data_IF_150476391098
#
_entry.id   IF_150476391098
#
_cell.length_a   1.000
_cell.length_b   1.000
_cell.length_c   1.000
_cell.angle_alpha   90.00
_cell.angle_beta   90.00
_cell.angle_gamma   90.00
#
_symmetry.space_group_name_H-M   'P 1'
#
loop_
_entity.id
_entity.type
_entity.pdbx_description
1 polymer ?
#
# COMPACT_ATOMS: atom_id res chain seq x y z
N UNK A 1 -6.36 -23.04 -12.55
CA UNK A 1 -6.78 -22.00 -12.09
C UNK A 1 -7.27 -22.20 -10.53
N UNK A 2 -7.34 -21.18 -9.64
CA UNK A 2 -8.09 -20.55 -9.07
C UNK A 2 -9.20 -19.69 -9.40
N UNK A 3 -10.34 -19.71 -8.31
CA UNK A 3 -11.33 -19.08 -8.94
C UNK A 3 -11.00 -17.36 -8.68
N UNK A 4 -12.07 -16.37 -9.09
CA UNK A 4 -11.98 -14.94 -9.10
C UNK A 4 -12.02 -14.70 -7.27
N UNK A 5 -11.29 -14.49 -6.75
CA UNK A 5 -11.05 -14.33 -5.84
C UNK A 5 -10.99 -12.33 -5.43
N UNK A 6 -12.39 -11.89 -4.39
CA UNK A 6 -12.27 -10.81 -3.96
C UNK A 6 -11.10 -10.38 -3.27
N UNK A 7 -10.28 -9.83 -4.06
CA UNK A 7 -8.48 -10.08 -3.36
C UNK A 7 -9.03 -8.51 -2.83
N UNK A 8 -8.71 -8.20 -1.69
CA UNK A 8 -8.95 -7.10 -0.86
C UNK A 8 -7.41 -5.97 -0.48
N UNK A 9 -7.60 -5.49 -0.91
CA UNK A 9 -6.50 -4.56 -1.53
C UNK A 9 -4.98 -4.91 -0.42
N UNK A 10 -5.81 -5.07 0.55
CA UNK A 10 -4.50 -5.19 2.03
C UNK A 10 -4.36 -6.58 2.02
N UNK A 11 -4.70 -7.76 1.68
CA UNK A 11 -4.64 -9.11 1.41
C UNK A 11 -3.26 -9.14 0.25
N UNK A 12 -3.72 -8.01 -1.43
CA UNK A 12 -2.82 -8.31 -2.23
C UNK A 12 -1.57 -7.49 -1.94
N UNK A 13 -1.43 -6.40 -0.83
CA UNK A 13 -0.13 -5.98 -0.57
C UNK A 13 0.43 -6.55 0.23
N UNK A 14 -0.09 -7.39 1.43
CA UNK A 14 0.39 -8.51 2.22
C UNK A 14 0.68 -9.57 1.34
N UNK A 15 0.24 -10.15 -0.26
CA UNK A 15 0.73 -11.08 -0.60
C UNK A 15 1.98 -10.15 -1.89
N UNK A 16 2.04 -9.23 -2.08
CA UNK A 16 2.85 -8.82 -2.71
C UNK A 16 4.33 -8.51 -1.74
N UNK A 17 4.04 -8.10 -1.00
CA UNK A 17 4.88 -7.78 0.29
C UNK A 17 5.88 -9.19 0.67
N UNK A 18 5.30 -9.83 0.80
CA UNK A 18 5.84 -11.26 0.85
C UNK A 18 6.92 -11.66 -0.33
N UNK A 19 6.57 -11.29 -1.24
CA UNK A 19 7.40 -11.22 -2.29
C UNK A 19 8.52 -10.82 -2.30
N UNK A 20 8.30 -9.20 -2.11
CA UNK A 20 9.15 -8.17 -2.19
C UNK A 20 10.75 -8.58 -1.38
N UNK A 21 10.25 -9.52 -0.34
CA UNK A 21 11.10 -9.47 1.26
C UNK A 21 12.57 -10.57 0.35
N UNK A 22 11.77 -11.22 -0.87
CA UNK A 22 12.61 -11.88 -1.77
C UNK A 22 13.85 -11.26 -2.52
N UNK A 23 13.67 -10.10 -2.47
CA UNK A 23 14.15 -9.30 -4.01
C UNK A 23 14.83 -8.26 -3.38
N UNK A 24 16.25 -8.96 -3.62
CA UNK A 24 17.38 -7.39 -3.49
C UNK A 24 17.13 -6.13 -4.45
N UNK A 25 16.94 -5.23 -4.07
CA UNK A 25 16.40 -3.99 -5.16
C UNK A 25 17.21 -2.80 -5.21
N UNK A 26 17.94 -2.61 -5.99
CA UNK A 26 19.33 -0.49 -5.78
C UNK A 26 17.85 0.02 -6.34
N UNK A 27 18.48 1.73 -6.51
CA UNK A 27 17.20 2.45 -6.21
C UNK A 27 16.63 3.03 -7.18
N UNK A 28 15.26 3.60 -6.78
CA UNK A 28 14.28 4.24 -7.66
C UNK A 28 13.44 3.64 -8.96
N UNK A 29 13.85 2.47 -9.79
CA UNK A 29 13.20 1.49 -10.27
C UNK A 29 13.71 0.40 -9.93
N UNK A 30 12.72 -0.51 -9.95
CA UNK A 30 13.29 -2.31 -10.07
C UNK A 30 12.35 -2.83 -10.91
N UNK A 31 12.66 -3.79 -11.72
CA UNK A 31 11.86 -4.45 -12.39
C UNK A 31 12.01 -5.96 -12.58
N UNK A 32 11.31 -7.19 -12.49
CA UNK A 32 11.88 -8.50 -12.85
C UNK A 32 10.72 -9.36 -13.37
N UNK A 33 10.60 -10.15 -14.00
CA UNK A 33 10.53 -11.48 -14.18
C UNK A 33 10.12 -12.63 -13.32
N UNK A 34 8.58 -12.48 -12.48
CA UNK A 34 8.62 -13.04 -11.22
C UNK A 34 8.30 -14.87 -12.11
N UNK A 35 7.74 -14.73 -13.13
CA UNK A 35 7.61 -15.96 -13.85
C UNK A 35 6.56 -15.91 -15.29
N UNK A 36 7.15 -17.25 -15.85
CA UNK A 36 6.33 -16.51 -17.50
C UNK A 36 5.46 -15.97 -17.64
N UNK A 37 5.46 -14.84 -18.39
CA UNK A 37 4.46 -14.21 -18.88
C UNK A 37 3.93 -13.42 -17.48
N UNK A 38 4.62 -13.18 -15.86
CA UNK A 38 4.49 -12.22 -15.02
C UNK A 38 5.49 -11.69 -14.87
N UNK A 39 5.27 -9.87 -14.91
CA UNK A 39 5.95 -9.00 -14.59
C UNK A 39 6.01 -8.05 -13.64
N UNK A 40 7.09 -7.47 -12.75
CA UNK A 40 7.16 -6.93 -11.77
C UNK A 40 7.83 -5.51 -11.93
N UNK A 41 7.18 -4.32 -11.31
CA UNK A 41 7.90 -3.34 -11.59
C UNK A 41 7.85 -2.45 -10.12
N UNK A 42 8.52 -2.55 -9.42
CA UNK A 42 8.68 -0.94 -8.35
C UNK A 42 9.13 0.26 -8.43
N UNK A 43 8.46 1.81 -8.37
CA UNK A 43 9.28 2.52 -8.66
C UNK A 43 8.80 3.34 -7.13
N UNK A 44 10.10 3.97 -6.79
CA UNK A 44 9.81 5.39 -5.88
C UNK A 44 9.71 6.42 -5.88
N UNK A 45 8.45 7.04 -5.23
CA UNK A 45 7.79 8.43 -6.31
C UNK A 45 7.84 9.21 -4.90
N UNK A 46 7.83 10.30 -4.87
CA UNK A 46 7.89 11.15 -4.17
C UNK A 46 6.87 11.20 -2.71
N UNK A 47 5.89 10.34 -3.00
CA UNK A 47 4.77 9.85 -1.45
C UNK A 47 5.09 8.24 -1.05
N UNK A 48 6.15 7.57 -2.03
CA UNK A 48 6.66 6.22 -1.45
C UNK A 48 6.45 5.40 -2.19
N UNK A 49 6.91 3.89 -2.02
CA UNK A 49 6.84 3.23 -3.47
C UNK A 49 6.01 2.65 -4.01
N UNK A 50 5.35 2.62 -5.19
CA UNK A 50 4.53 2.19 -6.23
C UNK A 50 4.81 0.58 -6.47
N UNK A 51 4.31 -0.67 -6.59
CA UNK A 51 4.06 -1.23 -7.13
C UNK A 51 3.46 -2.04 -8.07
N UNK A 52 3.76 -2.26 -9.68
CA UNK A 52 2.94 -2.92 -10.12
C UNK A 52 3.26 -4.61 -10.54
N UNK A 53 2.42 -5.05 -10.85
CA UNK A 53 2.27 -6.54 -11.67
C UNK A 53 1.49 -6.86 -12.54
N UNK A 54 1.73 -7.10 -13.55
CA UNK A 54 1.55 -7.65 -15.04
C UNK A 54 1.36 -8.94 -15.13
N UNK A 55 0.40 -9.70 -15.67
CA UNK A 55 0.67 -11.13 -15.71
C UNK A 55 -0.23 -10.74 -17.90
N UNK A 56 0.27 -11.64 -18.45
CA UNK A 56 0.41 -11.68 -19.77
C UNK A 56 -0.24 -13.19 -20.15
N UNK A 57 -0.98 -12.97 -21.69
CA UNK A 57 -1.56 -14.20 -21.95
C UNK A 57 -1.49 -13.72 -23.53
N UNK A 58 -0.50 -14.23 -24.55
CA UNK A 58 0.01 -14.09 -25.78
C UNK A 58 -0.02 -12.59 -26.22
N UNK A 59 -1.16 -11.84 -26.92
CA UNK A 59 -1.32 -10.23 -27.19
C UNK A 59 -1.73 -9.73 -25.52
N UNK A 60 -2.47 -10.01 -24.87
CA UNK A 60 -3.58 -9.41 -23.92
C UNK A 60 -2.58 -9.47 -22.79
N UNK A 61 -3.60 -8.64 -21.77
CA UNK A 61 -2.73 -8.21 -20.57
C UNK A 61 -4.02 -9.33 -19.76
N UNK A 62 -3.82 -10.66 -19.18
CA UNK A 62 -4.70 -11.43 -17.90
C UNK A 62 -4.85 -10.92 -16.31
N UNK A 63 -4.01 -10.35 -15.91
CA UNK A 63 -4.09 -9.50 -14.45
C UNK A 63 -3.38 -8.09 -14.87
N UNK A 64 -3.36 -6.94 -14.19
CA UNK A 64 -3.00 -5.94 -13.56
C UNK A 64 -3.35 -5.47 -12.30
N UNK A 65 -2.47 -5.49 -10.92
CA UNK A 65 -2.63 -5.45 -9.73
C UNK A 65 -1.50 -3.62 -9.42
N UNK A 66 -1.95 -2.98 -8.91
CA UNK A 66 -1.29 -1.84 -8.27
C UNK A 66 -1.50 -1.99 -7.35
N UNK A 67 -0.17 -1.67 -6.23
CA UNK A 67 -0.03 -1.35 -5.13
C UNK A 67 0.78 0.33 -4.13
N UNK A 68 -0.49 1.39 -4.35
CA UNK A 68 0.13 2.57 -4.62
C UNK A 68 0.54 3.22 -2.94
N UNK A 69 1.41 3.91 -3.20
CA UNK A 69 1.63 4.36 -1.78
C UNK A 69 1.04 4.74 -0.34
N UNK A 70 -0.50 4.70 -1.35
CA UNK A 70 -1.42 5.40 -0.14
C UNK A 70 -1.95 3.64 0.57
N UNK A 71 -2.21 2.82 -0.15
CA UNK A 71 -2.14 1.44 0.02
C UNK A 71 -1.76 0.98 1.22
N UNK A 72 -0.15 1.50 1.08
CA UNK A 72 0.98 1.02 1.94
C UNK A 72 1.02 1.85 3.59
N UNK A 73 0.69 3.35 3.35
CA UNK A 73 1.00 4.37 4.13
C UNK A 73 -0.44 3.85 5.17
N UNK A 74 -1.67 3.46 4.34
CA UNK A 74 -2.98 3.31 4.99
C UNK A 74 -3.43 2.51 5.58
N UNK A 75 -2.83 1.15 4.88
CA UNK A 75 -2.68 -0.35 5.34
C UNK A 75 -3.08 -0.64 7.16
N UNK A 76 -4.06 -1.61 7.48
CA UNK A 76 -4.10 -1.69 8.97
C UNK A 76 -2.73 -1.89 9.92
N UNK A 77 -1.67 -2.89 9.42
CA UNK A 77 -0.15 -2.69 9.61
C UNK A 77 0.59 -1.63 8.92
N UNK A 78 0.26 -0.48 8.02
CA UNK A 78 0.99 0.98 7.87
C UNK A 78 1.05 1.78 8.96
N UNK A 79 2.21 2.41 7.92
CA UNK A 79 2.72 3.92 8.99
C UNK A 79 1.55 4.40 9.29
N UNK A 80 0.41 4.59 9.29
CA UNK A 80 -0.64 5.85 9.89
C UNK A 80 -0.93 5.02 10.91
N UNK A 81 -1.26 3.87 10.97
CA UNK A 81 -2.06 3.25 12.27
C UNK A 81 -0.70 2.76 13.26
N UNK A 82 0.44 2.59 12.96
CA UNK A 82 1.49 2.29 13.71
C UNK A 82 1.80 3.47 14.48
N UNK A 83 1.98 4.45 14.04
CA UNK A 83 2.49 5.74 14.26
C UNK A 83 1.02 6.23 14.95
N UNK A 84 -0.02 6.26 14.95
CA UNK A 84 -1.21 7.10 15.27
C UNK A 84 -1.88 5.93 16.89
N UNK A 85 -1.65 4.60 16.58
CA UNK A 85 -1.80 3.63 17.81
C UNK A 85 -0.61 3.88 19.24
N UNK A 86 -1.76 4.25 20.20
CA UNK A 86 -1.18 3.84 21.54
C UNK A 86 -0.46 5.83 21.45
N UNK A 87 -0.91 6.90 20.88
CA UNK A 87 -0.17 8.07 20.75
C UNK A 87 -0.82 8.91 22.29
N UNK A 88 -0.93 9.12 22.90
CA UNK A 88 -1.56 9.72 23.78
C UNK A 88 -2.16 11.41 23.71
N UNK A 89 -3.60 11.61 24.26
CA UNK A 89 -3.92 12.69 23.44
C UNK A 89 -4.78 13.19 24.73
N UNK A 90 -4.53 14.30 25.32
CA UNK A 90 -5.21 15.43 26.03
C UNK A 90 -6.54 15.33 26.23
N UNK A 91 -6.85 15.29 25.10
CA UNK A 91 -8.56 15.01 24.62
C UNK A 91 -8.81 14.77 22.72
N UNK A 92 -10.34 14.77 23.30
CA UNK A 92 -10.68 14.37 21.59
C UNK A 92 -10.62 15.23 20.59
N UNK A 93 -10.29 16.64 21.08
CA UNK A 93 -9.82 17.64 20.03
C UNK A 93 -8.39 17.58 19.81
N UNK A 94 -7.15 17.10 20.69
CA UNK A 94 -6.22 17.11 20.42
C UNK A 94 -5.99 15.57 19.42
N UNK A 95 -6.21 14.23 19.46
CA UNK A 95 -7.00 13.33 19.07
C UNK A 95 -7.10 13.77 17.45
N UNK A 96 -7.89 14.54 17.49
CA UNK A 96 -8.74 14.83 15.72
C UNK A 96 -7.13 15.34 15.54
N UNK A 97 -6.41 16.48 15.78
CA UNK A 97 -5.26 16.99 15.41
C UNK A 97 -4.46 16.66 15.21
N UNK A 98 -4.14 15.48 16.17
CA UNK A 98 -3.16 14.37 15.79
C UNK A 98 -3.11 13.37 14.46
N UNK A 99 -4.66 12.60 14.13
CA UNK A 99 -4.80 11.91 13.59
C UNK A 99 -4.66 12.83 12.12
N UNK A 100 -5.37 14.23 11.69
CA UNK A 100 -5.60 14.39 10.82
C UNK A 100 -4.26 15.40 10.04
N UNK A 101 -3.21 15.51 11.06
CA UNK A 101 -1.88 16.18 10.76
C UNK A 101 -1.09 14.92 10.35
N UNK A 102 -1.01 13.86 10.87
CA UNK A 102 -0.33 12.33 10.22
C UNK A 102 -0.73 12.34 9.35
N UNK A 103 -2.75 12.19 9.00
CA UNK A 103 -2.52 12.01 7.77
C UNK A 103 -2.02 12.87 6.45
N UNK A 104 -2.11 14.05 6.58
CA UNK A 104 -1.93 15.62 5.44
C UNK A 104 -0.42 15.18 5.43
N UNK A 105 0.51 14.23 6.71
CA UNK A 105 2.21 14.08 6.12
C UNK A 105 2.75 13.15 5.71
N UNK A 106 1.44 11.92 5.23
CA UNK A 106 1.92 10.93 4.83
C UNK A 106 1.25 11.29 3.25
N UNK A 107 0.41 12.44 2.86
CA UNK A 107 0.31 13.24 2.00
C UNK A 107 -0.63 12.24 0.90
N UNK A 108 -2.57 11.88 0.96
CA UNK A 108 -2.91 10.88 0.64
C UNK A 108 -3.35 11.47 -0.76
N UNK A 109 -3.48 10.30 -1.80
CA UNK A 109 -3.63 10.74 -3.26
C UNK A 109 -5.09 10.93 -3.26
N UNK A 110 -6.14 10.76 -2.22
CA UNK A 110 -7.07 11.05 -2.42
C UNK A 110 -7.86 11.74 -1.09
N UNK A 111 -9.23 12.28 -1.51
CA UNK A 111 -9.41 12.81 0.14
C UNK A 111 -10.29 11.50 1.39
N UNK A 112 -9.68 11.93 1.96
CA UNK A 112 -9.74 11.38 2.97
C UNK A 112 -10.54 12.19 4.51
N UNK A 113 -11.20 11.35 5.49
CA UNK A 113 -11.76 11.64 6.72
C UNK A 113 -11.23 10.65 8.07
N UNK A 114 -11.15 11.17 9.38
CA UNK A 114 -10.88 10.28 9.88
C UNK A 114 -12.34 10.24 11.27
N UNK A 115 -12.90 9.47 11.40
CA UNK A 115 -13.51 9.03 12.12
C UNK A 115 -13.43 8.55 13.30
N UNK A 116 -13.86 9.11 14.93
CA UNK A 116 -13.53 8.97 15.96
C UNK A 116 -14.41 8.11 17.11
N UNK A 117 -14.39 6.94 17.48
CA UNK A 117 -15.06 6.61 18.14
C UNK A 117 -14.95 6.18 19.37
N UNK A 118 -15.81 6.68 20.67
CA UNK A 118 -15.36 6.39 21.71
C UNK A 118 -15.55 5.09 22.69
N UNK A 119 -14.60 4.62 23.37
CA UNK A 119 -14.60 3.46 24.06
C UNK A 119 -16.13 2.53 24.45
#
# INVERSE_FOLDING_TARGET
>A
MPPGADHCSAALADELADWLEEVELPPLLDVCTASPAVGLARVDTARGSLLHRVELAEDRVLQYLIVAPTEWNFHPRGAFVREISGCPASSRRAARFAADSLALSLDPCVAFACRFVDA
#
